data_IF_989869682708
#
_entry.id   IF_989869682708
#
_cell.length_a   1.000
_cell.length_b   1.000
_cell.length_c   1.000
_cell.angle_alpha   90.00
_cell.angle_beta   90.00
_cell.angle_gamma   90.00
#
_symmetry.space_group_name_H-M   'P 1'
#
loop_
_entity.id
_entity.type
_entity.pdbx_description
1 polymer ?
#
# COMPACT_ATOMS: atom_id res chain seq x y z
N UNK A 1 -6.95 31.98 -0.05
CA UNK A 1 -6.54 31.30 -1.63
C UNK A 1 -6.53 29.73 -0.78
N UNK A 2 -7.19 29.18 -1.90
CA UNK A 2 -7.16 27.64 -1.37
C UNK A 2 -5.60 26.99 -1.31
N UNK A 3 -4.94 26.38 -0.39
CA UNK A 3 -3.92 26.01 -0.24
C UNK A 3 -3.92 24.98 -1.44
N UNK A 4 -2.60 25.12 -1.88
CA UNK A 4 -1.97 23.85 -3.81
C UNK A 4 -2.10 22.49 -3.27
N UNK A 5 -3.12 22.23 -3.93
CA UNK A 5 -3.27 20.30 -3.84
C UNK A 5 -2.37 19.47 -3.64
N UNK A 6 -1.40 19.42 -2.88
CA UNK A 6 0.00 17.97 -3.45
C UNK A 6 -0.07 17.24 -4.52
N UNK A 7 0.81 17.34 -4.79
CA UNK A 7 1.20 16.26 -5.95
C UNK A 7 1.68 15.04 -5.37
N UNK A 8 0.56 14.16 -5.69
CA UNK A 8 1.87 12.50 -5.56
C UNK A 8 1.91 11.85 -6.17
N UNK A 9 2.77 11.19 -6.48
CA UNK A 9 3.76 10.18 -7.17
C UNK A 9 3.21 9.11 -6.88
N UNK A 10 2.29 8.29 -8.15
CA UNK A 10 1.71 6.90 -8.41
C UNK A 10 2.49 6.16 -9.19
N UNK A 11 3.39 5.02 -8.36
CA UNK A 11 3.96 3.87 -9.43
C UNK A 11 2.76 2.87 -9.88
N UNK A 12 2.24 2.56 -11.09
CA UNK A 12 1.20 1.63 -11.02
C UNK A 12 1.79 0.39 -12.01
N UNK A 13 1.11 -0.42 -12.10
CA UNK A 13 0.74 -1.22 -13.28
C UNK A 13 0.05 -1.08 -14.85
N UNK A 14 1.02 -1.03 -15.78
CA UNK A 14 0.61 -0.50 -16.79
C UNK A 14 -0.72 -0.59 -17.35
N UNK A 15 -1.46 0.79 -17.22
CA UNK A 15 -2.52 0.70 -17.83
C UNK A 15 -3.75 0.89 -16.13
N UNK A 16 -3.41 0.23 -15.35
CA UNK A 16 -3.95 0.02 -13.73
C UNK A 16 -4.65 1.28 -13.16
N UNK A 17 -4.29 2.67 -13.28
CA UNK A 17 -4.06 3.33 -12.41
C UNK A 17 -4.95 4.66 -12.49
N UNK A 18 -6.21 3.79 -12.72
CA UNK A 18 -7.57 4.60 -12.93
C UNK A 18 -8.23 4.93 -11.36
N UNK A 19 -7.90 3.70 -10.60
CA UNK A 19 -8.62 3.94 -9.77
C UNK A 19 -7.86 4.31 -8.69
N UNK A 20 -6.65 4.04 -8.28
CA UNK A 20 -5.63 5.16 -7.51
C UNK A 20 -5.87 6.61 -8.08
N UNK A 21 -5.72 7.02 -8.95
CA UNK A 21 -5.60 8.20 -9.37
C UNK A 21 -7.37 9.14 -8.53
N UNK A 22 -8.28 8.44 -9.49
CA UNK A 22 -9.21 8.79 -8.60
C UNK A 22 -9.50 9.16 -7.47
N UNK A 23 -8.83 8.02 -6.50
CA UNK A 23 -9.18 7.97 -4.94
C UNK A 23 -8.18 9.28 -4.15
N UNK A 24 -6.94 9.41 -5.03
CA UNK A 24 -6.24 10.76 -4.57
C UNK A 24 -6.98 11.91 -5.31
N UNK A 25 -7.47 12.33 -6.31
CA UNK A 25 -8.42 13.75 -6.47
C UNK A 25 -8.91 13.38 -5.34
N UNK A 26 -10.01 12.48 -5.51
CA UNK A 26 -11.06 12.50 -4.05
C UNK A 26 -10.95 12.95 -2.90
N UNK A 27 -9.70 12.78 -2.35
CA UNK A 27 -8.95 13.05 -1.44
C UNK A 27 -8.20 14.39 -1.36
N UNK A 28 -8.30 15.05 -2.54
CA UNK A 28 -7.75 16.30 -2.49
C UNK A 28 -6.43 16.32 -3.46
N UNK A 29 -5.88 15.54 -3.68
CA UNK A 29 -4.54 15.64 -4.18
C UNK A 29 -4.62 15.69 -5.90
N UNK A 30 -3.26 15.82 -6.32
CA UNK A 30 -3.27 15.37 -7.87
C UNK A 30 -2.12 14.34 -7.85
N UNK A 31 -2.93 13.63 -8.47
CA UNK A 31 -2.44 11.98 -9.32
C UNK A 31 -0.90 12.37 -10.08
N UNK A 32 -0.18 11.65 -9.84
CA UNK A 32 0.84 11.59 -11.37
C UNK A 32 1.01 9.96 -10.79
N UNK A 33 0.21 9.72 -12.55
CA UNK A 33 0.68 8.25 -12.65
C UNK A 33 1.70 7.68 -13.69
N UNK A 34 2.67 6.50 -13.09
CA UNK A 34 3.67 6.21 -13.73
C UNK A 34 3.84 4.89 -13.83
N UNK A 35 3.95 3.94 -14.94
CA UNK A 35 4.38 2.12 -15.09
C UNK A 35 6.16 3.23 -14.73
N UNK A 36 6.40 2.06 -13.61
CA UNK A 36 7.97 2.47 -13.12
C UNK A 36 8.65 3.51 -13.62
N UNK A 37 8.03 4.88 -12.82
CA UNK A 37 8.52 6.03 -13.16
C UNK A 37 9.54 6.67 -12.50
N UNK A 38 10.70 7.30 -12.67
CA UNK A 38 11.66 7.75 -11.68
C UNK A 38 11.31 8.67 -10.48
N UNK A 39 11.68 8.48 -10.05
CA UNK A 39 11.46 9.06 -8.87
C UNK A 39 11.53 10.99 -9.13
N UNK A 40 10.12 11.47 -8.72
CA UNK A 40 9.82 12.97 -8.60
C UNK A 40 9.75 13.58 -7.04
N UNK A 41 10.71 13.84 -6.10
CA UNK A 41 10.79 14.92 -4.99
C UNK A 41 9.98 16.30 -5.16
N UNK A 42 9.90 16.57 -6.40
CA UNK A 42 8.35 17.73 -6.07
C UNK A 42 7.16 17.02 -6.06
N UNK A 43 6.93 15.80 -5.61
CA UNK A 43 5.97 15.45 -5.35
C UNK A 43 5.67 14.82 -3.55
N UNK A 44 4.80 15.38 -3.15
CA UNK A 44 4.75 15.69 -1.41
C UNK A 44 4.75 14.01 -1.07
N UNK A 45 4.10 13.10 -2.02
CA UNK A 45 4.42 11.79 -1.06
C UNK A 45 4.24 10.85 -2.18
N UNK A 46 3.77 9.26 -2.26
CA UNK A 46 4.69 8.68 -3.00
C UNK A 46 3.24 7.30 -2.36
N UNK A 47 2.64 6.42 -3.49
CA UNK A 47 1.64 5.71 -3.60
C UNK A 47 2.57 4.42 -4.42
N UNK A 48 2.71 3.44 -3.46
CA UNK A 48 3.57 2.11 -4.65
C UNK A 48 2.22 1.10 -4.50
N UNK A 49 1.78 1.01 -5.66
CA UNK A 49 0.14 0.60 -6.13
C UNK A 49 0.12 -0.92 -5.89
N UNK A 50 -1.01 -1.75 -6.13
CA UNK A 50 -1.25 -3.16 -6.39
C UNK A 50 -1.07 -3.63 -7.64
N UNK A 51 -0.19 -4.86 -7.65
CA UNK A 51 -0.07 -5.55 -9.05
C UNK A 51 0.81 -6.80 -9.13
N UNK A 52 1.17 -7.33 -9.44
CA UNK A 52 1.43 -8.68 -9.52
C UNK A 52 2.80 -9.08 -9.06
N UNK A 53 3.65 -9.83 -8.72
CA UNK A 53 4.36 -10.63 -7.83
C UNK A 53 5.68 -10.21 -8.02
N UNK A 54 6.64 -10.01 -6.94
CA UNK A 54 7.68 -9.20 -6.77
C UNK A 54 8.68 -10.36 -7.24
N UNK A 55 10.15 -9.75 -8.14
CA UNK A 55 10.93 -10.96 -8.51
C UNK A 55 12.18 -11.20 -6.92
N UNK A 56 11.61 -12.68 -6.54
CA UNK A 56 12.62 -13.15 -5.01
C UNK A 56 14.05 -13.06 -5.31
N UNK A 57 14.09 -13.12 -6.74
CA UNK A 57 15.90 -12.85 -6.94
C UNK A 57 16.71 -11.97 -6.76
N UNK A 58 15.65 -10.66 -6.67
CA UNK A 58 16.30 -9.43 -6.46
C UNK A 58 16.67 -9.45 -5.13
N UNK A 59 16.16 -9.97 -4.09
CA UNK A 59 16.03 -10.07 -3.21
C UNK A 59 16.43 -10.49 -1.90
N UNK A 60 17.06 -11.96 -3.10
CA UNK A 60 18.08 -13.42 -2.31
C UNK A 60 17.13 -14.09 -1.60
N UNK A 61 15.97 -14.13 -2.13
CA UNK A 61 14.64 -14.93 -1.48
C UNK A 61 15.40 -16.26 -2.71
N UNK A 62 14.76 -17.34 -1.61
CA UNK A 62 14.56 -18.75 -3.07
C UNK A 62 13.06 -18.76 -3.52
N UNK A 63 13.46 -19.46 -4.91
CA UNK A 63 12.18 -19.54 -5.30
C UNK A 63 11.07 -20.09 -5.00
N UNK A 64 9.74 -19.82 -4.53
CA UNK A 64 8.74 -20.48 -3.93
C UNK A 64 7.52 -20.50 -4.37
N UNK A 65 7.18 -20.71 -5.37
CA UNK A 65 5.63 -20.10 -6.07
C UNK A 65 5.46 -18.74 -6.70
N UNK A 66 4.51 -18.32 -7.26
CA UNK A 66 4.40 -17.28 -7.82
C UNK A 66 3.99 -16.72 -9.08
N UNK A 67 3.92 -15.95 -9.57
CA UNK A 67 3.31 -15.80 -11.28
C UNK A 67 4.69 -14.99 -11.45
N UNK A 68 5.11 -14.59 -13.14
CA UNK A 68 5.86 -13.98 -13.43
C UNK A 68 6.20 -12.63 -12.83
N UNK A 69 7.39 -12.13 -12.63
CA UNK A 69 7.60 -11.12 -11.94
C UNK A 69 7.65 -9.53 -13.21
N UNK A 70 7.61 -8.62 -12.67
CA UNK A 70 7.87 -7.18 -13.07
C UNK A 70 9.15 -7.35 -13.31
N UNK A 71 10.55 -6.83 -13.29
CA UNK A 71 11.46 -6.81 -12.49
C UNK A 71 12.27 -5.29 -13.27
N UNK A 72 11.37 -4.76 -14.49
CA UNK A 72 11.31 -3.28 -14.36
C UNK A 72 10.68 -2.92 -13.57
N UNK A 73 9.32 -2.74 -13.04
CA UNK A 73 9.12 -2.17 -12.39
C UNK A 73 9.42 -2.67 -10.94
N UNK A 74 9.86 -3.52 -10.39
CA UNK A 74 10.26 -3.86 -9.20
C UNK A 74 11.88 -2.76 -8.97
N UNK A 75 12.78 -3.01 -9.57
CA UNK A 75 13.74 -2.08 -9.33
C UNK A 75 13.08 -0.95 -9.53
N UNK A 76 12.40 -0.07 -10.22
CA UNK A 76 12.07 1.23 -10.05
C UNK A 76 11.09 1.60 -8.79
N UNK A 77 10.61 0.92 -8.47
CA UNK A 77 9.64 1.11 -7.34
C UNK A 77 10.52 0.47 -5.70
N UNK A 78 11.73 -0.05 -6.04
CA UNK A 78 12.84 -0.18 -4.79
C UNK A 78 13.41 1.32 -5.06
N UNK A 79 13.61 1.61 -6.15
CA UNK A 79 14.35 3.41 -6.12
C UNK A 79 13.69 4.35 -5.30
N UNK A 80 12.28 3.90 -6.32
CA UNK A 80 10.87 5.28 -5.84
C UNK A 80 11.33 5.25 -4.03
N UNK A 81 10.69 4.15 -3.37
CA UNK A 81 10.83 3.74 -2.06
C UNK A 81 11.69 4.73 -1.47
N UNK A 82 13.13 3.80 -2.05
CA UNK A 82 14.45 4.85 -1.34
C UNK A 82 14.44 6.06 -1.42
N UNK A 83 14.20 6.71 -2.24
CA UNK A 83 14.21 8.58 -2.42
C UNK A 83 13.15 9.01 -1.49
N UNK A 84 12.06 8.71 -1.59
CA UNK A 84 11.05 9.41 -0.81
C UNK A 84 11.11 8.44 0.52
N UNK A 85 11.88 7.55 0.83
CA UNK A 85 12.47 7.24 2.37
C UNK A 85 13.37 8.13 3.09
N UNK A 86 14.31 8.09 2.05
CA UNK A 86 15.59 9.10 2.83
C UNK A 86 15.14 10.86 2.69
N UNK A 87 13.74 11.21 2.07
CA UNK A 87 13.44 12.55 2.28
C UNK A 87 12.34 12.14 3.24
N UNK A 88 12.03 11.47 3.80
CA UNK A 88 11.49 11.53 4.88
C UNK A 88 9.68 11.66 4.33
N UNK A 89 9.44 11.30 3.47
CA UNK A 89 7.83 11.82 2.28
C UNK A 89 7.44 10.69 2.70
N UNK A 90 5.98 11.14 3.00
CA UNK A 90 4.63 9.90 3.11
C UNK A 90 4.49 8.96 2.06
N UNK A 91 3.93 7.99 2.44
CA UNK A 91 4.45 6.67 1.58
C UNK A 91 3.40 5.68 1.96
N UNK A 92 2.71 5.49 1.11
CA UNK A 92 1.47 4.58 0.95
C UNK A 92 1.63 3.51 -0.05
N UNK A 93 2.08 1.98 0.95
CA UNK A 93 1.67 0.98 -0.18
C UNK A 93 0.39 -0.08 0.05
N UNK A 94 0.44 -0.30 -1.22
CA UNK A 94 -0.95 -1.60 -1.34
C UNK A 94 -0.76 -2.37 -2.12
N UNK A 95 -1.72 -3.33 -1.32
CA UNK A 95 -1.26 -4.74 -1.82
C UNK A 95 0.17 -5.07 -2.39
N UNK A 96 0.75 -5.31 -3.42
CA UNK A 96 2.21 -5.60 -3.64
C UNK A 96 2.63 -4.12 -3.31
N UNK A 97 2.58 -3.21 -3.22
CA UNK A 97 3.63 -1.80 -2.24
C UNK A 97 3.71 -2.27 -0.89
N UNK A 98 2.66 -2.73 -0.77
CA UNK A 98 3.23 -2.90 0.63
C UNK A 98 4.13 -4.20 0.95
N UNK A 99 4.02 -5.40 -0.15
CA UNK A 99 5.43 -6.03 0.01
C UNK A 99 6.80 -5.74 -0.25
N UNK A 100 6.75 -4.66 -1.50
CA UNK A 100 7.81 -3.59 -2.01
C UNK A 100 8.39 -2.65 -0.56
N UNK A 101 7.81 -1.97 0.10
CA UNK A 101 8.07 -1.61 1.54
C UNK A 101 8.57 -2.83 1.79
N UNK A 102 8.13 -3.86 2.56
CA UNK A 102 9.19 -4.79 3.32
C UNK A 102 10.09 -5.49 2.97
N UNK A 103 10.09 -5.55 1.25
CA UNK A 103 11.66 -6.00 0.87
C UNK A 103 12.31 -5.53 0.92
N UNK A 104 11.68 -3.77 0.97
CA UNK A 104 13.03 -2.80 0.51
C UNK A 104 13.57 -2.50 2.32
N UNK A 105 12.86 -2.68 2.86
CA UNK A 105 13.76 -2.73 4.42
C UNK A 105 13.94 -3.90 4.77
N UNK A 106 14.23 -4.61 3.93
CA UNK A 106 15.05 -6.40 4.32
C UNK A 106 14.44 -7.58 5.09
N UNK A 107 12.93 -7.30 4.96
CA UNK A 107 11.96 -8.14 5.34
C UNK A 107 11.80 -9.46 4.34
N UNK A 108 10.74 -10.07 4.68
CA UNK A 108 10.62 -11.29 3.75
C UNK A 108 9.21 -11.49 3.24
N UNK A 109 8.94 -12.26 2.64
CA UNK A 109 7.38 -12.95 1.96
C UNK A 109 6.82 -14.11 2.05
N UNK A 110 5.70 -14.26 2.18
CA UNK A 110 5.16 -15.48 1.94
C UNK A 110 4.64 -15.37 0.20
N UNK A 111 5.42 -16.69 -0.47
CA UNK A 111 5.29 -15.88 -1.88
C UNK A 111 3.83 -16.37 -2.49
N UNK A 112 3.79 -17.66 -1.47
CA UNK A 112 2.53 -18.36 -1.87
C UNK A 112 1.24 -18.84 -0.80
N UNK A 113 -0.06 -18.00 -0.16
CA UNK A 113 -0.49 -18.43 0.60
C UNK A 113 -0.98 -19.89 0.48
N UNK A 114 -1.23 -20.66 1.70
CA UNK A 114 -1.65 -22.34 1.85
C UNK A 114 -3.06 -22.03 1.33
N UNK A 115 -3.50 -23.37 0.41
CA UNK A 115 -4.92 -23.19 0.18
C UNK A 115 -5.98 -22.44 0.77
N UNK A 116 -5.44 -23.13 1.88
CA UNK A 116 -6.53 -22.83 3.03
C UNK A 116 -6.96 -21.34 3.76
N UNK A 117 -5.70 -20.74 3.27
CA UNK A 117 -5.81 -19.17 3.76
C UNK A 117 -6.26 -18.29 2.02
N UNK A 118 -5.24 -18.92 1.10
CA UNK A 118 -5.89 -18.57 0.11
C UNK A 118 -6.91 -18.10 -0.29
N UNK A 119 -7.93 -18.94 -0.35
CA UNK A 119 -9.67 -18.85 -0.54
C UNK A 119 -10.25 -17.37 0.12
N UNK A 120 -9.67 -16.79 1.30
CA UNK A 120 -10.15 -16.17 2.04
C UNK A 120 -9.87 -14.80 1.57
N UNK A 121 -8.61 -14.69 0.81
CA UNK A 121 -7.79 -13.61 0.08
C UNK A 121 -7.71 -13.56 -1.59
N UNK A 122 -7.97 -14.16 -2.04
CA UNK A 122 -7.59 -14.06 -3.19
C UNK A 122 -8.55 -13.68 -4.23
N UNK A 123 -9.84 -13.95 -4.11
CA UNK A 123 -11.19 -13.48 -4.79
C UNK A 123 -11.33 -14.25 -5.71
N UNK A 124 -11.84 -13.65 -6.46
CA UNK A 124 -11.96 -14.05 -7.88
C UNK A 124 -11.72 -12.65 -8.94
N UNK A 125 -11.39 -13.21 -10.60
CA UNK A 125 -11.50 -12.19 -11.45
C UNK A 125 -12.23 -10.81 -11.64
N UNK A 126 -14.06 -11.02 -11.12
CA UNK A 126 -14.87 -10.52 -11.19
C UNK A 126 -15.59 -9.68 -10.04
N UNK A 127 -15.09 -10.31 -8.47
CA UNK A 127 -14.99 -10.00 -7.25
C UNK A 127 -13.60 -10.30 -6.13
N UNK A 128 -13.53 -9.13 -5.50
CA UNK A 128 -12.36 -9.38 -4.35
C UNK A 128 -13.28 -9.96 -3.45
N UNK A 129 -12.47 -10.92 -2.74
CA UNK A 129 -12.58 -11.60 -1.13
C UNK A 129 -13.12 -10.46 -0.45
N UNK A 130 -13.85 -10.91 0.99
CA UNK A 130 -13.94 -10.03 1.91
C UNK A 130 -13.57 -10.69 3.27
N UNK A 131 -12.84 -10.09 4.12
CA UNK A 131 -12.53 -10.58 5.54
C UNK A 131 -12.41 -9.57 6.48
N UNK A 132 -12.64 -9.63 7.72
CA UNK A 132 -12.21 -8.94 9.05
C UNK A 132 -11.24 -9.15 8.85
N UNK A 133 -10.29 -7.77 9.28
CA UNK A 133 -9.39 -7.44 9.86
C UNK A 133 -8.95 -6.99 11.08
N UNK A 134 -8.02 -7.32 12.15
CA UNK A 134 -7.96 -7.41 13.66
C UNK A 134 -7.00 -6.06 13.51
N UNK A 135 -6.83 -4.95 14.17
CA UNK A 135 -6.20 -4.05 14.15
C UNK A 135 -5.26 -4.21 15.45
N UNK A 136 -3.99 -3.81 15.77
CA UNK A 136 -3.80 -3.50 16.96
C UNK A 136 -4.09 -2.23 17.49
N UNK A 137 -3.46 -2.70 18.95
CA UNK A 137 -4.58 -1.02 19.76
C UNK A 137 -3.15 -0.23 19.91
N UNK A 138 -3.71 1.01 18.97
CA UNK A 138 -2.92 2.54 18.91
C UNK A 138 -2.38 2.40 17.69
N UNK A 139 -2.64 1.34 16.90
CA UNK A 139 -2.35 1.70 15.36
C UNK A 139 -3.05 2.69 15.07
N UNK A 140 -2.73 3.28 13.29
CA UNK A 140 -3.46 4.07 12.88
C UNK A 140 -4.86 3.41 12.47
N UNK A 141 -4.80 2.56 11.56
CA UNK A 141 -5.69 1.81 11.24
C UNK A 141 -6.99 1.45 12.53
N UNK A 142 -6.49 1.15 13.67
CA UNK A 142 -7.54 0.97 15.05
C UNK A 142 -8.32 2.70 15.53
N UNK A 143 -7.16 3.52 15.08
CA UNK A 143 -7.68 5.26 15.02
C UNK A 143 -9.01 5.58 14.05
N UNK A 144 -8.51 4.71 13.02
CA UNK A 144 -10.04 5.22 11.99
C UNK A 144 -10.85 4.21 11.64
N UNK A 145 -10.91 3.10 12.39
CA UNK A 145 -11.92 1.86 12.06
C UNK A 145 -11.94 1.33 13.31
N UNK A 146 -11.55 1.02 14.64
CA UNK A 146 -11.70 0.59 15.88
C UNK A 146 -10.76 -0.77 15.68
N UNK A 147 -11.48 -1.72 16.51
CA UNK A 147 -10.28 -2.78 16.95
C UNK A 147 -10.74 -3.71 15.50
N UNK A 148 -11.73 -3.62 14.78
CA UNK A 148 -11.97 -4.67 13.53
C UNK A 148 -12.31 -3.94 12.45
N UNK A 149 -11.81 -4.13 11.44
CA UNK A 149 -12.31 -3.45 9.81
C UNK A 149 -12.19 -4.36 9.13
N UNK A 150 -13.67 -4.73 8.17
CA UNK A 150 -14.09 -5.30 7.06
C UNK A 150 -13.36 -4.87 5.80
N UNK A 151 -12.92 -5.46 4.83
CA UNK A 151 -12.26 -5.17 3.82
C UNK A 151 -11.81 -5.84 2.71
N UNK A 152 -11.57 -5.57 1.54
CA UNK A 152 -12.07 -6.19 0.26
C UNK A 152 -10.32 -7.04 0.20
N UNK A 153 -9.95 -8.12 -0.46
CA UNK A 153 -8.97 -8.69 -0.59
C UNK A 153 -8.83 -9.25 -1.91
N UNK A 154 -7.38 -9.01 -2.83
CA UNK A 154 -7.11 -10.23 -3.67
C UNK A 154 -5.80 -10.54 -4.02
N UNK A 155 -5.04 -10.86 -3.12
CA UNK A 155 -3.83 -11.43 -3.58
C UNK A 155 -3.34 -12.62 -2.91
N UNK A 156 -2.57 -13.33 -3.03
CA UNK A 156 -1.89 -14.91 -2.87
C UNK A 156 -0.51 -14.63 -2.03
N UNK A 157 0.23 -13.35 -2.30
CA UNK A 157 1.02 -13.40 -1.15
C UNK A 157 1.17 -12.51 0.16
N UNK A 158 1.98 -12.85 1.06
CA UNK A 158 1.98 -11.85 2.32
C UNK A 158 3.46 -11.26 2.52
N UNK A 159 3.12 -10.25 3.44
CA UNK A 159 4.40 -10.17 4.17
C UNK A 159 4.38 -11.35 5.41
N UNK A 160 5.34 -11.62 5.58
CA UNK A 160 6.12 -12.65 6.77
C UNK A 160 7.04 -11.69 7.75
N UNK A 161 8.05 -11.04 6.98
CA UNK A 161 8.94 -9.78 8.09
C UNK A 161 8.54 -8.56 7.25
N UNK A 162 8.11 -7.73 8.07
CA UNK A 162 8.22 -6.18 7.64
C UNK A 162 8.97 -5.80 7.40
N UNK A 163 10.09 -6.06 8.46
CA UNK A 163 11.72 -5.48 7.98
C UNK A 163 12.14 -4.66 9.08
N UNK A 164 13.26 -3.50 8.45
CA UNK A 164 13.71 -2.74 9.24
C UNK A 164 12.58 -1.60 9.64
N UNK A 165 12.55 -1.20 11.05
CA UNK A 165 11.62 0.35 11.33
C UNK A 165 9.94 0.17 11.40
N UNK A 166 9.56 -1.05 10.31
CA UNK A 166 8.39 -1.26 10.11
C UNK A 166 7.76 -2.57 11.47
N UNK A 167 6.94 -2.07 11.49
CA UNK A 167 5.74 -3.43 12.42
C UNK A 167 4.26 -3.54 12.03
N UNK A 168 4.31 -4.72 11.77
CA UNK A 168 2.57 -5.27 11.10
C UNK A 168 1.89 -4.62 12.34
N UNK A 169 0.34 -4.21 12.12
CA UNK A 169 -0.04 -3.76 12.86
C UNK A 169 -1.49 -4.10 12.70
N UNK A 170 -1.97 -4.87 11.75
CA UNK A 170 -3.30 -5.65 11.57
C UNK A 170 -3.02 -6.74 10.70
N UNK A 171 -4.13 -8.05 11.52
CA UNK A 171 -4.25 -8.97 10.79
C UNK A 171 -5.42 -9.93 10.34
N UNK A 172 -5.60 -10.41 9.62
CA UNK A 172 -6.83 -11.04 8.91
C UNK A 172 -6.57 -12.45 10.39
N UNK A 173 -7.56 -13.05 10.21
CA UNK A 173 -8.11 -14.24 11.14
C UNK A 173 -7.30 -15.13 11.51
N UNK A 174 -6.55 -15.81 9.76
CA UNK A 174 -5.86 -16.53 9.81
C UNK A 174 -4.39 -16.52 10.42
N UNK A 175 -3.87 -14.95 10.41
CA UNK A 175 -2.61 -14.30 10.88
C UNK A 175 -1.77 -13.68 10.10
N UNK A 176 -2.62 -13.92 8.87
CA UNK A 176 -2.11 -13.15 7.37
C UNK A 176 -1.42 -11.69 8.05
N UNK A 177 -0.56 -11.09 7.82
CA UNK A 177 -0.11 -9.20 8.04
C UNK A 177 -1.06 -8.72 6.73
N UNK A 178 -2.15 -7.68 7.32
CA UNK A 178 -3.06 -7.22 6.70
C UNK A 178 -2.56 -5.44 6.77
N UNK A 179 -1.83 -5.15 7.69
CA UNK A 179 -1.17 -3.68 7.46
C UNK A 179 -0.22 -4.00 7.92
N UNK A 180 0.56 -2.85 7.91
CA UNK A 180 2.10 -2.53 8.82
C UNK A 180 2.33 -0.73 8.97
N UNK A 181 2.81 0.00 9.47
CA UNK A 181 3.57 0.97 10.04
C UNK A 181 5.01 0.89 10.43
N UNK A 182 5.57 2.31 9.69
CA UNK A 182 7.02 2.63 10.41
C UNK A 182 6.54 3.29 11.66
N UNK A 183 7.82 3.27 12.54
CA UNK A 183 8.00 3.67 13.55
C UNK A 183 8.27 5.00 14.07
N UNK A 184 8.52 5.52 12.92
CA UNK A 184 8.73 7.03 12.85
C UNK A 184 8.41 8.02 11.56
N UNK A 185 8.59 7.51 10.79
CA UNK A 185 8.44 7.98 9.26
C UNK A 185 6.67 7.66 9.13
N UNK A 186 6.06 8.69 8.00
CA UNK A 186 4.88 8.34 7.67
C UNK A 186 4.05 7.60 6.81
N UNK A 187 4.80 6.19 6.51
CA UNK A 187 4.73 5.13 5.93
C UNK A 187 3.89 4.36 6.42
N UNK A 188 2.70 3.92 5.87
CA UNK A 188 1.66 3.06 6.14
C UNK A 188 2.01 2.18 4.79
N UNK A 189 1.69 0.81 4.93
CA UNK A 189 1.17 -0.65 4.06
C UNK A 189 0.34 -1.16 4.30
N UNK A 190 -0.52 -1.61 3.14
CA UNK A 190 -2.16 -2.32 3.72
C UNK A 190 -2.19 -3.49 2.24
N UNK A 191 -2.38 -4.54 2.91
CA UNK A 191 -2.26 -5.78 1.60
C UNK A 191 -3.47 -5.78 1.43
N UNK A 192 -4.81 -4.95 1.47
CA UNK A 192 -6.30 -4.82 0.67
C UNK A 192 -6.04 -3.50 0.09
N UNK A 193 -7.27 -3.47 -0.84
CA UNK A 193 -7.44 -2.26 -2.12
C UNK A 193 -8.28 -1.23 -1.14
N UNK A 194 -7.72 -0.12 -0.76
CA UNK A 194 -8.41 0.93 -0.60
C UNK A 194 -9.30 1.59 -1.32
N UNK A 195 -8.54 1.60 -2.23
CA UNK A 195 -8.55 2.18 -3.44
C UNK A 195 -10.11 1.94 -4.52
N UNK A 196 -10.63 0.43 -3.94
CA UNK A 196 -11.66 -0.52 -4.70
C UNK A 196 -12.91 -0.26 -3.66
N UNK A 197 -12.60 0.21 -2.49
CA UNK A 197 -13.52 0.21 -1.22
C UNK A 197 -13.89 1.78 -0.74
N UNK A 198 -13.73 2.88 -1.58
CA UNK A 198 -13.68 4.31 -1.19
C UNK A 198 -14.20 5.08 -2.48
N UNK A 199 -14.64 6.46 -1.57
CA UNK A 199 -15.57 7.23 -2.74
C UNK A 199 -16.69 6.81 -3.59
N UNK A 200 -16.59 7.12 -4.88
CA UNK A 200 -17.29 6.37 -6.29
C UNK A 200 -17.46 5.01 -5.89
N UNK A 201 -16.11 4.60 -5.54
CA UNK A 201 -16.22 2.67 -5.83
C UNK A 201 -16.76 2.36 -3.96
N UNK A 202 -16.97 3.57 -3.20
CA UNK A 202 -17.20 2.81 -1.68
C UNK A 202 -18.44 1.42 -2.00
N UNK A 203 -18.12 0.29 -1.13
CA UNK A 203 -18.71 -0.81 -1.01
C UNK A 203 -20.08 -1.36 0.44
N UNK A 204 -20.76 -1.38 0.31
CA UNK A 204 -21.67 -1.69 1.29
C UNK A 204 -21.20 -2.84 2.16
N UNK A 205 -20.23 -3.81 1.82
CA UNK A 205 -19.83 -4.75 2.70
C UNK A 205 -18.33 -4.99 2.89
N UNK A 206 -18.04 -3.63 2.68
CA UNK A 206 -16.43 -3.16 3.37
C UNK A 206 -16.28 -1.75 4.48
N UNK A 207 -15.54 -1.70 4.61
CA UNK A 207 -15.73 -0.50 5.33
C UNK A 207 -15.09 0.83 4.44
N UNK A 208 -15.19 1.88 4.92
CA UNK A 208 -14.57 3.18 3.77
C UNK A 208 -13.50 3.45 3.55
N UNK A 209 -12.81 3.03 2.87
CA UNK A 209 -11.04 3.21 2.59
C UNK A 209 -11.15 4.43 2.39
N UNK A 210 -12.05 5.21 1.78
CA UNK A 210 -11.43 7.08 2.45
C UNK A 210 -11.02 7.47 3.42
N UNK A 211 -11.24 6.75 4.21
CA UNK A 211 -10.12 7.23 5.75
C UNK A 211 -8.35 7.54 5.67
N UNK A 212 -8.33 6.17 4.87
CA UNK A 212 -6.82 6.20 4.64
C UNK A 212 -6.15 7.18 3.67
N UNK A 213 -6.76 7.16 2.82
CA UNK A 213 -6.58 8.49 2.00
C UNK A 213 -6.45 9.58 2.45
N UNK A 214 -7.91 10.07 3.00
CA UNK A 214 -7.62 11.37 4.07
C UNK A 214 -6.55 11.63 4.59
N UNK A 215 -6.01 10.59 5.50
CA UNK A 215 -5.14 10.84 6.15
C UNK A 215 -3.49 10.95 5.55
N UNK A 216 -3.50 9.94 4.65
CA UNK A 216 -2.50 10.06 3.83
C UNK A 216 -1.99 11.35 3.31
N UNK A 217 -3.15 11.88 2.64
CA UNK A 217 -3.24 13.42 2.04
C UNK A 217 -3.13 14.33 3.24
N UNK A 218 -3.56 14.15 3.98
CA UNK A 218 -2.97 15.03 5.64
C UNK A 218 -1.55 14.92 5.89
N UNK A 219 -0.65 13.71 5.91
CA UNK A 219 0.39 13.77 5.82
C UNK A 219 1.47 14.45 5.29
N UNK A 220 1.15 14.07 3.58
CA UNK A 220 1.15 14.44 2.34
C UNK A 220 0.86 16.55 2.31
N UNK A 221 0.15 16.92 2.69
CA UNK A 221 -0.08 18.46 2.98
C UNK A 221 1.39 19.02 4.14
N UNK A 222 0.99 18.26 5.11
CA UNK A 222 2.17 18.83 6.26
C UNK A 222 3.55 18.86 6.15
N UNK A 223 3.73 17.58 5.35
CA UNK A 223 5.12 17.92 4.40
C UNK A 223 5.58 18.80 3.82
N UNK A 224 4.38 19.58 2.78
CA UNK A 224 4.54 20.58 1.78
C UNK A 224 4.60 21.89 2.52
N UNK A 225 3.93 22.04 4.13
CA UNK A 225 4.16 22.96 4.42
C UNK A 225 5.11 23.20 5.26
N UNK A 226 6.17 22.48 5.55
CA UNK A 226 7.01 22.35 6.50
C UNK A 226 8.62 22.62 5.58
N UNK A 227 8.18 22.54 4.29
CA UNK A 227 9.71 22.84 3.76
C UNK A 227 9.36 24.35 3.07
N UNK A 228 8.95 25.22 3.31
CA UNK A 228 8.39 26.59 2.99
C UNK A 228 8.61 27.43 4.33
N UNK A 229 9.03 27.10 5.52
CA UNK A 229 9.73 27.73 6.88
C UNK A 229 10.94 27.22 6.77
#
# INVERSE_FOLDING_TARGET
MSDPKPRIQLSCEQGAFAAYADAVTAAGGLPCPGYAPEPDLSCAGLVLCGGGDLDPDMFGWPQAGGDPPDRVRDLAEVNLFRAFYLAGRPILGICRGMQVIAASQGGGLIQDLPPEQCVFHKGTKRDDARHPVRTMPGSLLERLYGPILHTNSFHHQAVADPGFGMTVTAWSEGGVAEAMEHQRLPILGVQFHPERMSYARRRPDCDDGGAIWEYFLKQCREVAHGEHE
#
